data_IF_080164215090
#
_entry.id   IF_080164215090
#
_cell.length_a   1.000
_cell.length_b   1.000
_cell.length_c   1.000
_cell.angle_alpha   90.00
_cell.angle_beta   90.00
_cell.angle_gamma   90.00
#
_symmetry.space_group_name_H-M   'P 1'
#
loop_
_entity.id
_entity.type
_entity.pdbx_description
1 polymer ?
#
# COMPACT_ATOMS: atom_id res chain seq x y z
N UNK A 1 9.22 -22.17 -20.58
CA UNK A 1 7.90 -22.83 -20.12
C UNK A 1 7.28 -22.02 -19.86
N UNK A 2 5.96 -22.46 -19.96
CA UNK A 2 4.70 -21.73 -20.30
C UNK A 2 4.19 -22.01 -18.36
N UNK A 3 3.81 -21.23 -17.15
CA UNK A 3 2.91 -21.39 -16.22
C UNK A 3 1.88 -21.21 -16.77
N UNK A 4 0.58 -21.98 -15.59
CA UNK A 4 -0.45 -21.91 -16.25
C UNK A 4 -1.14 -20.99 -15.34
N UNK A 5 -2.10 -20.39 -16.03
CA UNK A 5 -2.77 -19.25 -14.90
C UNK A 5 -3.30 -20.08 -13.48
N UNK A 6 -3.86 -20.86 -13.47
CA UNK A 6 -4.15 -21.97 -12.36
C UNK A 6 -3.21 -21.76 -11.36
N UNK A 7 -1.92 -21.99 -12.14
CA UNK A 7 -0.84 -22.18 -10.94
C UNK A 7 -0.29 -20.63 -10.02
N UNK A 8 -0.46 -19.64 -11.10
CA UNK A 8 0.01 -18.48 -10.76
C UNK A 8 -1.23 -17.64 -9.69
N UNK A 9 -2.54 -18.14 -10.17
CA UNK A 9 -3.47 -17.67 -9.10
C UNK A 9 -2.97 -18.47 -8.15
N UNK A 10 -3.05 -19.46 -7.77
CA UNK A 10 -2.82 -20.42 -6.36
C UNK A 10 -1.43 -19.64 -5.88
N UNK A 11 0.02 -19.57 -6.51
CA UNK A 11 0.63 -19.00 -6.11
C UNK A 11 0.58 -17.65 -5.74
N UNK A 12 -0.49 -17.05 -5.96
CA UNK A 12 -0.50 -15.47 -5.81
C UNK A 12 -1.59 -15.40 -4.30
N UNK A 13 -2.29 -16.55 -4.30
CA UNK A 13 -3.45 -16.79 -2.91
C UNK A 13 -2.63 -17.35 -1.90
N UNK A 14 -1.50 -17.48 -1.95
CA UNK A 14 -0.43 -18.85 -0.73
C UNK A 14 0.15 -17.30 -0.31
N UNK A 15 0.69 -16.65 -1.14
CA UNK A 15 1.34 -15.38 -0.92
C UNK A 15 1.12 -13.92 -0.47
N UNK A 16 -0.64 -14.23 -0.35
CA UNK A 16 -1.36 -13.00 -0.25
C UNK A 16 -1.11 -11.65 -1.11
N UNK A 17 -0.89 -11.75 -2.73
CA UNK A 17 -0.59 -11.08 -3.53
C UNK A 17 0.44 -10.58 -3.71
N UNK A 18 1.59 -11.17 -2.93
CA UNK A 18 3.05 -10.87 -3.15
C UNK A 18 3.69 -11.56 -4.46
N UNK A 19 3.71 -10.68 -5.38
CA UNK A 19 3.96 -10.78 -6.42
C UNK A 19 5.32 -11.67 -6.94
N UNK A 20 6.39 -10.94 -6.01
CA UNK A 20 7.95 -11.50 -6.05
C UNK A 20 7.96 -12.44 -5.12
N UNK A 21 7.49 -13.07 -3.99
CA UNK A 21 7.35 -14.31 -3.42
C UNK A 21 6.33 -15.50 -4.77
N UNK A 22 5.14 -15.21 -5.07
CA UNK A 22 5.05 -15.61 -5.96
C UNK A 22 5.56 -16.32 -6.90
N UNK A 23 6.42 -15.74 -7.94
CA UNK A 23 7.39 -16.20 -8.80
C UNK A 23 8.51 -16.82 -8.09
N UNK A 24 9.02 -16.60 -6.88
CA UNK A 24 9.63 -17.10 -6.57
C UNK A 24 9.81 -18.72 -6.39
N UNK A 25 7.98 -18.82 -5.73
CA UNK A 25 7.76 -20.04 -5.24
C UNK A 25 7.50 -21.01 -6.63
N UNK A 26 7.47 -20.58 -7.80
CA UNK A 26 7.22 -21.02 -9.34
C UNK A 26 8.37 -20.92 -10.06
N UNK A 27 9.31 -20.55 -9.31
CA UNK A 27 10.71 -20.84 -10.49
C UNK A 27 10.57 -19.83 -11.87
N UNK A 28 10.02 -18.69 -11.54
CA UNK A 28 9.89 -17.53 -12.89
C UNK A 28 10.04 -16.14 -12.46
N UNK A 29 10.28 -15.24 -13.22
CA UNK A 29 10.53 -13.84 -12.94
C UNK A 29 9.00 -13.40 -12.69
N UNK A 30 9.28 -12.42 -11.77
CA UNK A 30 7.73 -11.17 -11.04
C UNK A 30 7.51 -10.73 -12.76
N UNK A 31 8.02 -10.51 -13.29
CA UNK A 31 7.62 -10.35 -14.98
C UNK A 31 6.38 -10.80 -15.83
N UNK A 32 6.79 -11.96 -15.31
CA UNK A 32 6.25 -13.05 -16.29
C UNK A 32 4.88 -13.20 -15.17
N UNK A 33 4.59 -12.90 -14.12
CA UNK A 33 3.32 -12.63 -13.02
C UNK A 33 2.78 -10.91 -13.68
N UNK A 34 3.55 -10.22 -13.96
CA UNK A 34 2.91 -9.29 -14.38
C UNK A 34 2.31 -8.70 -15.49
N UNK A 35 3.12 -9.90 -16.39
CA UNK A 35 2.64 -10.28 -18.18
C UNK A 35 1.54 -10.79 -18.03
N UNK A 36 1.14 -12.07 -17.33
CA UNK A 36 -0.33 -12.80 -17.07
C UNK A 36 -1.00 -11.57 -16.85
N UNK A 37 -0.96 -11.10 -16.08
CA UNK A 37 -2.34 -9.86 -15.03
C UNK A 37 -2.45 -8.70 -16.03
N UNK A 38 -1.52 -8.41 -16.93
CA UNK A 38 -2.31 -7.39 -17.88
C UNK A 38 -3.02 -8.32 -19.24
N UNK A 39 -2.90 -8.84 -19.08
CA UNK A 39 -3.72 -10.40 -20.26
C UNK A 39 -4.60 -10.69 -19.55
N UNK A 40 -4.92 -11.16 -18.22
CA UNK A 40 -5.82 -12.19 -17.65
C UNK A 40 -6.19 -11.53 -16.69
N UNK A 41 -7.55 -11.15 -16.29
CA UNK A 41 -8.14 -10.04 -15.41
C UNK A 41 -8.18 -10.69 -14.34
N UNK A 42 -8.58 -12.05 -14.43
CA UNK A 42 -8.56 -12.99 -12.94
C UNK A 42 -7.09 -12.62 -12.13
N UNK A 43 -5.97 -12.78 -12.95
CA UNK A 43 -4.78 -12.89 -12.41
C UNK A 43 -4.49 -11.33 -11.33
N UNK A 44 -4.58 -10.35 -11.48
CA UNK A 44 -4.90 -8.96 -11.63
C UNK A 44 -5.87 -9.06 -10.05
N UNK A 45 -7.18 -9.17 -10.43
CA UNK A 45 -7.99 -9.01 -9.27
C UNK A 45 -7.94 -10.68 -7.98
N UNK A 46 -6.87 -11.13 -8.49
CA UNK A 46 -6.25 -12.05 -7.08
C UNK A 46 -5.29 -10.95 -6.22
N UNK A 47 -4.63 -10.51 -7.07
CA UNK A 47 -3.36 -9.29 -6.87
C UNK A 47 -4.00 -8.62 -5.80
N UNK A 48 -5.51 -7.81 -6.56
CA UNK A 48 -5.74 -6.86 -5.49
C UNK A 48 -6.89 -7.09 -4.51
N UNK A 49 -7.29 -8.28 -4.43
CA UNK A 49 -8.15 -8.72 -3.59
C UNK A 49 -7.49 -9.24 -2.17
N UNK A 50 -6.27 -10.09 -2.62
CA UNK A 50 -5.36 -10.45 -1.59
C UNK A 50 -4.62 -9.44 -0.84
N UNK A 51 -4.35 -8.17 -1.30
CA UNK A 51 -3.40 -7.35 -1.13
C UNK A 51 -4.68 -6.45 0.10
N UNK A 52 -6.19 -6.40 -0.63
CA UNK A 52 -6.72 -5.62 0.04
C UNK A 52 -7.12 -6.37 1.37
N UNK A 53 -6.89 -7.60 1.56
CA UNK A 53 -7.03 -8.23 2.99
C UNK A 53 -5.73 -8.35 3.86
N UNK A 54 -4.96 -7.93 3.11
CA UNK A 54 -3.44 -7.88 3.75
C UNK A 54 -3.80 -6.77 4.35
N UNK A 55 -4.33 -5.38 3.96
CA UNK A 55 -4.26 -4.09 4.31
C UNK A 55 -5.20 -4.04 5.68
N UNK A 56 -6.62 -4.72 4.84
CA UNK A 56 -7.65 -4.54 6.02
C UNK A 56 -7.26 -5.14 7.79
N UNK A 57 -6.43 -6.72 7.32
CA UNK A 57 -5.79 -6.90 8.52
C UNK A 57 -4.72 -5.97 9.66
N UNK A 58 -3.89 -5.36 8.46
CA UNK A 58 -3.27 -4.43 8.75
C UNK A 58 -4.49 -3.37 10.18
N UNK A 59 -5.08 -2.27 9.23
CA UNK A 59 -5.69 -1.76 9.69
C UNK A 59 -6.67 -2.22 11.14
N UNK A 60 -6.84 -3.46 11.07
CA UNK A 60 -7.52 -4.25 12.37
C UNK A 60 -7.00 -3.70 13.31
N UNK A 61 -5.65 -4.02 13.10
CA UNK A 61 -4.17 -4.39 14.16
C UNK A 61 -4.27 -2.58 14.66
N UNK A 62 -4.12 -1.64 13.57
CA UNK A 62 -4.08 -0.22 13.99
C UNK A 62 -5.44 0.26 14.42
N UNK A 63 -6.43 -0.44 14.51
CA UNK A 63 -8.13 0.00 15.42
C UNK A 63 -7.04 -0.46 16.68
N UNK A 64 -6.99 -1.50 16.95
CA UNK A 64 -6.57 -1.97 18.24
C UNK A 64 -5.78 -1.15 19.12
N UNK A 65 -4.74 -0.68 18.37
CA UNK A 65 -3.19 -0.24 18.98
C UNK A 65 -4.31 1.45 19.17
N UNK A 66 -5.10 2.25 18.33
CA UNK A 66 -5.88 3.32 18.87
C UNK A 66 -6.51 3.24 19.55
N UNK A 67 -7.33 1.98 20.15
CA UNK A 67 -8.49 1.94 21.16
C UNK A 67 -7.63 1.71 22.63
N UNK A 68 -6.28 1.28 22.40
CA UNK A 68 -5.05 1.41 23.49
C UNK A 68 -4.76 2.78 23.80
N UNK A 69 -4.83 3.76 23.02
CA UNK A 69 -4.35 4.99 23.42
C UNK A 69 -2.47 5.14 22.81
N UNK A 70 -2.43 4.50 21.93
CA UNK A 70 -0.56 4.60 21.68
C UNK A 70 -0.81 5.69 20.81
N UNK A 71 0.11 6.70 21.29
CA UNK A 71 0.39 7.77 20.29
C UNK A 71 0.56 7.84 19.11
N UNK A 72 1.51 6.74 18.65
CA UNK A 72 1.83 6.47 17.54
C UNK A 72 1.05 6.01 16.16
N UNK A 73 0.21 5.52 17.33
CA UNK A 73 -1.36 4.91 15.89
C UNK A 73 -2.21 5.87 15.55
N UNK A 74 -2.46 6.60 17.38
CA UNK A 74 -3.18 7.76 16.69
C UNK A 74 -2.67 8.87 16.05
N UNK A 75 -1.43 9.34 15.85
CA UNK A 75 -0.76 10.05 15.17
C UNK A 75 -0.71 9.85 13.86
N UNK A 76 -0.60 8.54 13.38
CA UNK A 76 -0.68 7.71 11.84
C UNK A 76 -2.12 8.09 11.20
N UNK A 77 -3.16 7.50 11.99
CA UNK A 77 -4.64 7.25 11.74
C UNK A 77 -5.23 8.90 11.31
N UNK A 78 -4.65 10.01 12.24
CA UNK A 78 -5.11 11.06 11.75
C UNK A 78 -4.86 11.60 10.84
N UNK A 79 -3.31 11.51 10.42
CA UNK A 79 -2.86 11.40 9.68
C UNK A 79 -3.10 10.90 8.26
N UNK A 80 -3.54 9.87 8.02
CA UNK A 80 -3.89 8.93 6.74
C UNK A 80 -5.07 9.10 6.70
N UNK A 81 -6.33 9.20 7.83
CA UNK A 81 -7.63 9.02 7.32
C UNK A 81 -8.20 10.22 7.72
N UNK A 82 -7.17 11.15 8.18
CA UNK A 82 -8.41 12.42 9.21
C UNK A 82 -8.01 13.93 7.97
N UNK A 83 -6.91 13.69 6.78
CA UNK A 83 -6.84 14.43 6.30
C UNK A 83 -8.05 15.52 6.04
N UNK A 84 -9.30 14.77 5.46
CA UNK A 84 -10.51 15.78 5.24
C UNK A 84 -10.65 16.89 6.07
N UNK A 85 -10.23 16.13 7.80
CA UNK A 85 -10.90 16.93 9.02
C UNK A 85 -9.61 18.10 8.79
N UNK A 86 -8.61 18.52 8.49
CA UNK A 86 -7.46 19.23 9.28
C UNK A 86 -6.50 18.19 9.16
N UNK A 87 -6.07 16.90 9.27
CA UNK A 87 -4.99 16.78 10.30
C UNK A 87 -4.43 16.28 8.86
N UNK A 88 -3.33 17.37 8.57
CA UNK A 88 -2.30 17.12 7.75
C UNK A 88 -1.00 17.37 8.05
N UNK A 89 -0.12 16.60 7.59
CA UNK A 89 1.20 16.94 8.43
C UNK A 89 2.24 18.54 7.16
N UNK A 90 2.30 19.36 8.57
CA UNK A 90 2.95 20.47 7.58
C UNK A 90 4.23 20.86 8.40
N UNK A 91 5.36 21.07 7.54
CA UNK A 91 6.47 21.46 8.17
C UNK A 91 6.94 23.08 8.06
N UNK A 92 7.13 24.25 8.80
CA UNK A 92 7.59 25.10 8.68
C UNK A 92 9.32 25.46 8.66
N UNK A 93 9.82 25.51 7.96
CA UNK A 93 11.51 25.95 7.50
C UNK A 93 11.38 27.59 8.03
N UNK A 94 12.65 28.03 8.25
CA UNK A 94 13.15 29.71 8.16
C UNK A 94 13.63 29.22 6.41
N UNK A 95 13.07 30.56 6.26
CA UNK A 95 13.84 30.50 4.68
C UNK A 95 15.34 31.58 4.99
N UNK A 96 16.07 31.98 3.71
CA UNK A 96 16.99 32.58 3.63
C UNK A 96 17.02 34.49 4.03
N UNK A 97 16.39 34.98 4.23
CA UNK A 97 15.61 36.18 4.99
C UNK A 97 14.94 35.83 5.98
N UNK A 98 15.10 34.79 6.88
CA UNK A 98 14.13 34.63 8.26
C UNK A 98 13.02 34.43 7.92
N UNK A 99 12.26 34.69 6.93
CA UNK A 99 10.87 34.42 6.89
C UNK A 99 10.60 32.90 6.42
N UNK A 100 9.38 32.35 6.96
CA UNK A 100 9.03 31.02 7.42
C UNK A 100 8.55 30.91 5.95
N UNK A 101 8.71 29.29 5.56
CA UNK A 101 8.98 28.29 4.32
C UNK A 101 8.52 27.47 5.15
N UNK A 102 7.12 26.89 4.07
CA UNK A 102 5.80 26.22 4.47
C UNK A 102 5.96 24.75 3.33
N UNK A 103 6.29 23.82 4.03
CA UNK A 103 6.90 22.88 3.40
C UNK A 103 5.47 21.46 3.34
N UNK A 104 4.97 21.50 2.54
CA UNK A 104 3.77 20.08 2.38
C UNK A 104 3.85 19.47 1.99
N UNK A 105 4.08 18.38 2.95
CA UNK A 105 3.82 16.91 2.22
C UNK A 105 2.86 16.60 1.68
N UNK A 106 2.83 16.37 0.92
CA UNK A 106 1.93 15.97 -0.81
C UNK A 106 2.11 14.48 -1.42
N UNK A 107 1.46 13.44 -0.83
CA UNK A 107 1.59 12.18 -1.34
C UNK A 107 1.99 12.74 -3.30
N UNK A 108 2.14 11.78 -4.10
CA UNK A 108 2.54 12.41 -5.42
C UNK A 108 0.93 11.48 -5.94
N UNK A 109 0.46 10.55 -5.50
CA UNK A 109 -0.97 9.90 -5.43
C UNK A 109 -1.65 10.85 -5.20
N UNK A 110 -1.86 11.69 -3.98
CA UNK A 110 -2.69 12.14 -3.10
C UNK A 110 -2.58 14.55 -4.13
N UNK A 111 -1.62 14.21 -4.96
CA UNK A 111 -1.37 16.03 -4.97
C UNK A 111 -2.49 16.10 -6.31
N UNK A 112 -3.22 15.22 -7.19
CA UNK A 112 -3.32 15.22 -8.34
C UNK A 112 -4.96 15.52 -8.36
N UNK A 113 -5.09 15.61 -6.82
CA UNK A 113 -6.70 16.53 -7.38
C UNK A 113 -7.02 17.35 -6.78
#
# INVERSE_FOLDING_TARGET
>A
MLYRTEDILSALEKTHGMVYLAAESLGCSPMTIYRRAEKNKKVQDVIDTQRGKLIDKAELKLEQAVMNGEPWAVTLTLKSLGKNRGYVERQEVTGADGKPMNIRWVDVEGDTD
#
